data_IF_322077416010
#
_entry.id   IF_322077416010
#
_cell.length_a   1.000
_cell.length_b   1.000
_cell.length_c   1.000
_cell.angle_alpha   90.00
_cell.angle_beta   90.00
_cell.angle_gamma   90.00
#
_symmetry.space_group_name_H-M   'P 1'
#
loop_
_entity.id
_entity.type
_entity.pdbx_description
1 polymer ?
#
# COMPACT_ATOMS: atom_id res chain seq x y z
N UNK A 1 10.52 16.71 1.24
CA UNK A 1 9.46 15.85 -0.35
C UNK A 1 9.11 14.84 -0.02
N UNK A 2 7.74 13.86 0.34
CA UNK A 2 7.27 12.80 0.48
C UNK A 2 8.11 11.99 0.06
N UNK A 3 8.01 11.06 0.23
CA UNK A 3 8.46 9.16 -0.94
C UNK A 3 7.30 8.98 -0.84
N UNK A 4 6.98 8.75 -2.11
CA UNK A 4 5.36 8.33 -2.58
C UNK A 4 5.67 6.70 -3.07
N UNK A 5 4.58 5.69 -2.22
CA UNK A 5 4.75 4.50 -2.27
C UNK A 5 3.36 3.71 -2.74
N UNK A 6 2.94 3.37 -4.13
CA UNK A 6 2.05 2.45 -4.42
C UNK A 6 2.21 1.09 -3.50
N UNK A 7 1.18 0.63 -3.04
CA UNK A 7 1.55 -0.97 -2.48
C UNK A 7 0.57 -1.75 -3.44
N UNK A 8 1.03 -2.39 -4.08
CA UNK A 8 0.20 -2.98 -5.19
C UNK A 8 0.63 -4.61 -5.25
N UNK A 9 -0.53 -5.40 -5.52
CA UNK A 9 -0.45 -6.88 -6.30
C UNK A 9 -1.78 -7.09 -7.03
N UNK A 10 -1.67 -7.53 -8.11
CA UNK A 10 -3.01 -8.15 -8.96
C UNK A 10 -3.76 -9.00 -8.17
N UNK A 11 -3.11 -9.98 -7.19
CA UNK A 11 -3.62 -11.14 -6.68
C UNK A 11 -4.25 -10.62 -5.55
N UNK A 12 -5.56 -10.98 -5.40
CA UNK A 12 -6.11 -10.69 -4.23
C UNK A 12 -5.78 -11.13 -2.87
N UNK A 13 -5.91 -11.03 -1.59
CA UNK A 13 -5.62 -11.58 -0.18
C UNK A 13 -4.39 -11.62 0.17
N UNK A 14 -3.45 -11.17 -0.72
CA UNK A 14 -1.48 -11.25 -0.37
C UNK A 14 -1.33 -10.41 0.92
N UNK A 15 -2.06 -9.68 1.15
CA UNK A 15 -2.13 -8.69 2.56
C UNK A 15 -1.70 -7.17 2.06
N UNK A 16 -2.14 -6.85 1.37
CA UNK A 16 -1.82 -5.37 0.97
C UNK A 16 -2.33 -4.49 1.80
N UNK A 17 -3.47 -4.30 2.07
CA UNK A 17 -4.04 -3.42 3.09
C UNK A 17 -3.24 -4.06 4.49
N UNK A 18 -3.21 -5.31 4.60
CA UNK A 18 -3.05 -5.54 6.32
C UNK A 18 -1.27 -4.83 6.11
N UNK A 19 -0.89 -5.09 5.42
CA UNK A 19 0.93 -4.20 4.99
C UNK A 19 0.90 -2.90 5.17
N UNK A 20 -0.13 -2.24 4.87
CA UNK A 20 -0.15 -1.03 4.43
C UNK A 20 -0.34 -0.18 5.87
N UNK A 21 -1.64 -0.70 6.22
CA UNK A 21 -2.18 -0.51 7.29
C UNK A 21 -0.90 -0.46 8.49
N UNK A 22 -0.47 -1.33 8.67
CA UNK A 22 1.03 -1.74 9.83
C UNK A 22 1.92 -0.87 9.71
N UNK A 23 2.30 -1.03 8.27
CA UNK A 23 3.70 -0.34 8.17
C UNK A 23 3.52 1.28 8.50
N UNK A 24 2.66 1.94 7.68
CA UNK A 24 2.17 3.33 8.22
C UNK A 24 2.34 3.80 9.88
N UNK A 25 1.21 2.56 10.48
CA UNK A 25 1.20 2.80 11.50
C UNK A 25 2.39 2.24 12.42
N UNK A 26 3.16 1.63 11.91
CA UNK A 26 4.74 1.32 12.58
C UNK A 26 6.29 2.27 12.42
N UNK A 27 5.69 3.29 11.19
CA UNK A 27 6.77 4.54 10.65
C UNK A 27 5.95 5.50 11.66
N UNK A 28 4.80 5.65 11.89
CA UNK A 28 4.13 7.15 12.88
C UNK A 28 4.45 6.78 14.32
N UNK A 29 4.81 5.49 14.94
CA UNK A 29 5.19 5.04 16.33
C UNK A 29 6.83 4.99 16.50
N UNK A 30 7.40 5.71 15.20
CA UNK A 30 9.08 5.72 14.68
C UNK A 30 9.14 7.22 14.49
N UNK A 31 7.97 8.19 14.80
CA UNK A 31 7.86 9.65 14.89
C UNK A 31 7.77 10.10 13.83
N UNK A 32 7.69 9.56 12.14
CA UNK A 32 7.55 9.88 10.53
C UNK A 32 6.38 10.26 10.66
N UNK A 33 6.19 11.44 9.83
CA UNK A 33 5.11 12.23 9.17
C UNK A 33 4.10 10.88 8.37
N UNK A 34 3.46 10.23 8.18
CA UNK A 34 3.02 9.66 7.19
C UNK A 34 1.30 10.01 7.07
N UNK A 35 1.07 9.94 5.36
CA UNK A 35 0.08 9.73 5.10
C UNK A 35 -0.64 8.39 3.84
N UNK A 36 -1.55 7.39 4.93
CA UNK A 36 -2.00 6.81 4.23
C UNK A 36 -3.70 7.39 3.33
N UNK A 37 -3.59 6.86 1.59
CA UNK A 37 -4.44 7.35 0.65
C UNK A 37 -5.17 5.54 0.61
N UNK A 38 -6.19 5.69 0.95
CA UNK A 38 -6.94 4.23 0.43
C UNK A 38 -7.69 4.71 -0.96
N UNK A 39 -7.24 3.69 -1.78
CA UNK A 39 -7.07 3.50 -3.29
C UNK A 39 -8.30 2.26 -3.55
N UNK A 40 -8.75 1.83 -2.68
CA UNK A 40 -9.43 0.40 -2.69
C UNK A 40 -10.75 0.71 -2.17
N UNK A 41 -11.71 0.51 -3.51
CA UNK A 41 -13.43 1.04 -2.86
C UNK A 41 -13.85 0.13 -2.10
N UNK A 42 -13.45 -0.94 -1.26
CA UNK A 42 -13.81 -1.91 -0.19
C UNK A 42 -13.38 -1.12 0.97
N UNK A 43 -12.63 -0.31 1.38
CA UNK A 43 -12.20 0.89 2.39
C UNK A 43 -11.38 0.03 3.38
N UNK A 44 -10.89 -1.01 3.24
CA UNK A 44 -10.16 -1.76 4.05
C UNK A 44 -9.17 -1.19 4.88
N UNK A 45 -8.56 -0.26 4.20
CA UNK A 45 -7.63 0.31 4.81
C UNK A 45 -7.74 1.64 5.96
N UNK A 46 -8.69 2.04 5.34
CA UNK A 46 -9.81 3.26 6.19
C UNK A 46 -10.03 2.62 7.09
N UNK A 47 -11.01 1.26 7.68
CA UNK A 47 -11.62 0.67 8.25
C UNK A 47 -10.19 -0.06 9.82
N UNK A 48 -8.92 -0.20 8.97
CA UNK A 48 -8.04 -0.84 9.83
C UNK A 48 -6.91 0.69 10.17
N UNK A 49 -7.39 1.54 10.00
CA UNK A 49 -6.78 2.35 11.02
C UNK A 49 -7.66 3.18 11.54
N UNK A 50 -9.05 2.86 11.76
CA UNK A 50 -10.13 3.26 12.74
C UNK A 50 -10.73 4.60 11.76
N UNK A 51 -11.41 4.64 10.52
CA UNK A 51 -11.86 5.61 10.25
C UNK A 51 -12.97 4.90 9.34
N UNK A 52 -14.43 5.51 9.90
CA UNK A 52 -15.36 5.04 9.31
C UNK A 52 -15.46 4.63 7.61
N UNK A 53 -16.22 4.16 7.02
CA UNK A 53 -16.22 4.16 5.53
C UNK A 53 -16.82 4.71 4.79
N UNK A 54 -17.93 5.52 6.36
CA UNK A 54 -19.00 6.62 6.28
C UNK A 54 -18.07 8.40 5.26
N UNK A 55 -16.79 8.17 6.28
CA UNK A 55 -16.43 9.42 6.56
C UNK A 55 -16.37 10.42 5.00
N UNK A 56 -16.32 11.55 4.71
CA UNK A 56 -16.34 12.59 4.11
C UNK A 56 -15.83 14.01 4.36
N UNK A 57 -15.39 14.59 3.63
CA UNK A 57 -14.56 14.14 2.28
C UNK A 57 -13.96 13.07 2.05
N UNK A 58 -13.69 12.22 1.10
CA UNK A 58 -12.80 10.94 1.26
C UNK A 58 -11.87 10.98 -0.76
N UNK A 59 -11.47 10.16 -0.85
CA UNK A 59 -10.63 9.34 -1.87
C UNK A 59 -11.67 9.93 -3.56
N UNK A 60 -12.70 9.87 -3.13
CA UNK A 60 -13.45 9.94 -4.16
C UNK A 60 -14.27 11.49 -4.74
N UNK A 61 -14.58 12.10 -3.29
CA UNK A 61 -14.53 13.67 -3.27
C UNK A 61 -13.42 14.50 -3.90
N UNK A 62 -12.44 13.58 -3.61
CA UNK A 62 -11.12 14.28 -3.87
C UNK A 62 -10.86 14.57 -5.46
N UNK A 63 -11.30 13.03 -6.37
CA UNK A 63 -10.47 12.40 -7.44
C UNK A 63 -11.98 12.75 -8.22
N UNK A 64 -13.17 13.21 -8.01
CA UNK A 64 -14.06 13.09 -8.95
C UNK A 64 -15.39 14.85 -8.65
N UNK A 65 -15.55 15.21 -6.91
CA UNK A 65 -16.19 16.54 -6.77
C UNK A 65 -15.02 17.59 -6.53
N UNK A 66 -13.95 17.38 -6.79
CA UNK A 66 -12.82 17.96 -6.89
C UNK A 66 -12.49 18.89 -5.39
N UNK A 67 -12.78 18.21 -4.17
CA UNK A 67 -12.78 18.39 -2.52
C UNK A 67 -11.01 18.67 -2.99
N UNK A 68 -10.58 19.49 -1.86
CA UNK A 68 -9.10 19.56 -1.93
C UNK A 68 -8.57 18.59 -1.03
N UNK A 69 -7.52 17.93 -1.43
CA UNK A 69 -6.78 16.67 -0.46
C UNK A 69 -6.64 17.12 0.86
N UNK A 70 -6.39 18.59 1.35
CA UNK A 70 -6.24 18.66 2.60
C UNK A 70 -7.56 18.57 3.52
N UNK A 71 -8.52 18.76 2.72
CA UNK A 71 -9.88 18.51 3.90
C UNK A 71 -9.84 16.81 3.62
N UNK A 72 -9.53 16.60 3.34
CA UNK A 72 -9.83 15.03 2.63
C UNK A 72 -9.13 13.94 3.71
N UNK A 73 -8.30 14.51 4.60
CA UNK A 73 -7.28 14.07 5.05
C UNK A 73 -7.87 14.05 7.03
N UNK A 74 -7.74 12.64 7.86
CA UNK A 74 -8.53 12.32 8.80
C UNK A 74 -7.36 11.87 9.75
N UNK A 75 -7.05 12.68 10.69
CA UNK A 75 -6.20 12.77 11.30
C UNK A 75 -6.31 11.49 12.80
N UNK A 76 -5.36 10.65 12.41
CA UNK A 76 -5.61 9.37 13.69
C UNK A 76 -4.12 9.78 14.70
N UNK A 77 -4.19 8.78 15.57
CA UNK A 77 -3.31 8.13 16.64
C UNK A 77 -2.08 7.78 16.29
N UNK A 78 -2.21 6.80 14.82
CA UNK A 78 -1.47 5.98 13.86
C UNK A 78 -1.03 6.67 12.66
N UNK A 79 -0.88 7.69 12.75
CA UNK A 79 -0.87 8.27 11.01
C UNK A 79 -1.92 9.06 9.96
N UNK A 80 -2.57 9.55 9.20
CA UNK A 80 -2.94 10.33 8.86
C UNK A 80 -3.42 9.50 7.38
N UNK A 81 -4.85 9.60 7.26
CA UNK A 81 -5.41 8.96 6.46
C UNK A 81 -6.25 9.82 5.11
N UNK A 82 -6.62 9.52 3.94
CA UNK A 82 -7.53 9.52 3.12
C UNK A 82 -8.55 8.51 2.86
N UNK A 83 -9.68 8.61 3.51
CA UNK A 83 -10.36 7.13 3.44
C UNK A 83 -10.93 7.07 2.15
N UNK A 84 -11.53 5.83 1.88
CA UNK A 84 -12.16 5.38 0.77
C UNK A 84 -13.55 5.15 1.48
N UNK A 85 -14.55 5.04 0.16
CA UNK A 85 -15.99 4.66 0.29
C UNK A 85 -16.34 4.03 -0.98
N UNK A 86 -17.55 3.16 -1.06
CA UNK A 86 -17.84 2.04 -2.48
C UNK A 86 -17.58 2.50 -3.33
N UNK A 87 -17.88 4.58 -2.89
CA UNK A 87 -18.75 5.00 -4.59
C UNK A 87 -17.63 5.14 -5.06
N UNK A 88 -15.94 5.21 -4.66
CA UNK A 88 -14.82 4.78 -5.32
C UNK A 88 -14.56 4.45 -6.78
N UNK A 89 -15.56 2.89 -6.36
CA UNK A 89 -15.54 2.02 -7.66
C UNK A 89 -16.38 2.72 -8.86
N UNK A 90 -17.44 3.61 -8.72
CA UNK A 90 -17.45 4.60 -9.88
C UNK A 90 -16.31 5.28 -10.43
N UNK A 91 -15.39 5.67 -9.96
CA UNK A 91 -14.39 6.38 -10.25
C UNK A 91 -13.55 6.06 -11.71
N UNK A 92 -13.04 5.09 -11.72
CA UNK A 92 -13.19 4.27 -12.95
C UNK A 92 -13.53 4.87 -14.24
N UNK A 93 -15.29 4.61 -14.18
CA UNK A 93 -15.70 5.03 -15.10
C UNK A 93 -16.13 6.52 -14.73
N UNK A 94 -16.05 7.55 -14.37
CA UNK A 94 -16.49 8.44 -14.46
C UNK A 94 -15.38 9.62 -15.02
N UNK A 95 -14.14 8.88 -14.77
CA UNK A 95 -12.93 9.55 -15.17
C UNK A 95 -12.40 9.27 -16.44
N UNK A 96 -13.28 7.77 -17.50
CA UNK A 96 -12.82 7.63 -18.46
C UNK A 96 -12.70 8.81 -19.33
N UNK A 97 -13.35 9.78 -19.66
CA UNK A 97 -13.83 10.91 -20.10
C UNK A 97 -12.23 12.37 -19.60
N UNK A 98 -11.87 11.93 -18.78
CA UNK A 98 -10.92 12.98 -17.75
C UNK A 98 -9.79 13.16 -19.01
N UNK A 99 -9.47 14.52 -18.79
CA UNK A 99 -8.86 14.74 -19.68
C UNK A 99 -7.19 14.55 -18.74
N UNK A 100 -6.28 13.72 -18.93
CA UNK A 100 -5.31 13.18 -18.23
C UNK A 100 -5.38 12.59 -17.05
N UNK A 101 -6.53 11.39 -17.25
CA UNK A 101 -7.10 10.83 -16.66
C UNK A 101 -6.50 10.11 -15.46
N UNK A 102 -5.39 9.78 -16.06
CA UNK A 102 -4.35 8.84 -15.13
C UNK A 102 -3.33 9.59 -14.22
N UNK A 103 -3.60 11.10 -14.82
CA UNK A 103 -2.59 11.82 -13.67
C UNK A 103 -3.50 12.62 -12.76
N UNK A 104 -4.30 12.22 -12.44
CA UNK A 104 -5.49 13.06 -11.91
C UNK A 104 -5.36 13.07 -9.51
N UNK A 105 -4.48 11.77 -9.51
CA UNK A 105 -4.58 10.99 -8.44
C UNK A 105 -2.90 12.22 -7.83
N UNK A 106 -2.20 12.16 -8.64
CA UNK A 106 -1.21 12.65 -8.51
C UNK A 106 -1.33 14.16 -8.62
N UNK A 107 -2.13 14.77 -9.14
CA UNK A 107 -2.31 16.47 -9.17
C UNK A 107 -3.31 16.87 -7.88
N UNK A 108 -3.82 15.77 -7.61
CA UNK A 108 -4.62 16.28 -6.40
C UNK A 108 -3.86 15.93 -4.93
N UNK A 109 -2.53 15.33 -5.09
CA UNK A 109 -2.25 14.64 -3.72
C UNK A 109 -1.32 16.06 -4.26
N UNK A 110 -0.55 16.68 -4.92
CA UNK A 110 0.56 17.35 -4.98
C UNK A 110 0.57 18.44 -3.76
N UNK A 111 -0.48 18.98 -3.64
CA UNK A 111 -0.37 20.18 -2.16
C UNK A 111 -0.27 19.31 -0.64
N UNK A 112 0.41 18.09 -0.50
CA UNK A 112 0.50 16.96 0.58
C UNK A 112 2.05 17.22 0.51
N UNK A 113 2.33 17.14 -0.88
CA UNK A 113 4.00 16.64 -0.93
C UNK A 113 5.14 17.12 0.13
N UNK A 114 4.77 18.21 1.00
CA UNK A 114 5.87 18.96 1.89
C UNK A 114 5.33 18.47 3.37
N UNK A 115 4.07 18.06 3.63
CA UNK A 115 3.53 17.80 4.94
C UNK A 115 4.10 16.76 5.26
N UNK A 116 4.49 15.77 4.71
CA UNK A 116 4.41 13.86 4.78
C UNK A 116 5.67 13.32 4.70
N UNK A 117 6.81 12.63 5.39
CA UNK A 117 7.94 12.29 4.96
C UNK A 117 7.31 11.21 4.28
N UNK A 118 6.29 10.18 4.29
CA UNK A 118 5.69 9.09 3.48
C UNK A 118 4.82 8.99 3.26
N UNK A 119 4.22 8.73 2.20
CA UNK A 119 2.77 8.71 1.45
C UNK A 119 2.60 7.47 0.35
N UNK A 120 1.59 6.20 1.59
CA UNK A 120 1.42 4.78 0.87
C UNK A 120 -0.01 4.80 0.32
N UNK A 121 0.02 4.45 -0.66
CA UNK A 121 -1.57 4.59 -1.82
C UNK A 121 -1.86 3.08 -1.69
N UNK A 122 -2.60 2.54 -1.14
CA UNK A 122 -3.33 1.27 -1.13
C UNK A 122 -4.32 0.77 -2.24
N UNK A 123 -3.57 0.14 -3.22
CA UNK A 123 -4.22 -0.28 -4.44
C UNK A 123 -4.96 -1.18 -4.17
N UNK A 124 -6.06 -1.60 -5.69
CA UNK A 124 -7.17 -2.62 -5.41
C UNK A 124 -6.29 -3.72 -6.01
N UNK A 125 -7.29 -4.71 -5.92
CA UNK A 125 -6.54 -6.15 -6.40
C UNK A 125 -7.00 -6.11 -8.43
N UNK A 126 -7.25 -4.68 -8.61
CA UNK A 126 -7.04 -5.10 -10.50
C UNK A 126 -5.88 -3.94 -10.94
N UNK A 127 -5.49 -4.18 -12.20
CA UNK A 127 -4.73 -2.99 -12.61
C UNK A 127 -5.32 -2.03 -13.87
N UNK A 128 -6.69 -1.39 -13.28
CA UNK A 128 -7.76 -0.86 -13.66
C UNK A 128 -7.23 0.57 -13.48
N UNK A 129 -7.86 1.75 -13.71
CA UNK A 129 -7.47 3.38 -13.72
C UNK A 129 -7.19 4.02 -12.56
N UNK A 130 -7.72 3.22 -11.40
CA UNK A 130 -7.34 3.58 -9.92
C UNK A 130 -6.14 3.29 -9.97
N UNK A 131 -5.78 2.38 -10.04
CA UNK A 131 -4.46 1.66 -9.74
C UNK A 131 -3.11 2.13 -10.71
N UNK A 132 -3.18 2.70 -12.09
CA UNK A 132 -2.74 3.29 -12.86
C UNK A 132 -2.33 4.59 -12.14
N UNK A 133 -3.55 5.18 -11.67
CA UNK A 133 -2.96 6.55 -11.15
C UNK A 133 -2.17 6.34 -9.79
N UNK A 134 -2.63 5.77 -8.78
CA UNK A 134 -1.39 5.25 -7.82
C UNK A 134 -0.09 5.37 -8.90
N UNK A 135 0.30 4.61 -9.66
CA UNK A 135 1.39 4.11 -9.96
C UNK A 135 1.79 5.23 -10.53
N UNK A 136 1.25 6.03 -11.52
CA UNK A 136 1.87 7.68 -12.15
C UNK A 136 2.20 8.27 -10.86
N UNK A 137 1.39 8.35 -9.71
CA UNK A 137 1.53 9.16 -8.50
C UNK A 137 3.19 8.74 -7.60
N UNK A 138 3.57 7.78 -7.62
CA UNK A 138 4.25 7.20 -7.05
C UNK A 138 5.76 7.32 -7.23
N UNK A 139 6.38 7.07 -6.39
CA UNK A 139 7.73 7.02 -6.70
C UNK A 139 7.93 5.57 -6.83
N UNK A 140 7.70 4.67 -5.93
CA UNK A 140 7.64 3.49 -6.04
C UNK A 140 6.86 2.75 -5.64
N UNK A 141 6.64 1.12 -5.93
CA UNK A 141 5.96 0.56 -5.75
C UNK A 141 6.56 -0.99 -4.96
N UNK A 142 6.07 -0.81 -3.63
CA UNK A 142 5.57 -1.99 -2.84
C UNK A 142 4.94 -3.15 -2.95
N UNK A 143 5.57 -3.87 -3.02
CA UNK A 143 4.69 -5.80 -3.16
C UNK A 143 4.52 -6.64 -2.51
N UNK A 144 3.48 -6.71 -1.83
CA UNK A 144 3.18 -7.51 -0.62
C UNK A 144 3.04 -8.69 -1.53
N UNK A 145 3.22 -10.13 -0.91
CA UNK A 145 3.06 -11.13 -1.91
C UNK A 145 3.20 -12.41 -0.98
N UNK A 146 2.30 -13.79 -1.26
CA UNK A 146 2.63 -14.69 -0.45
C UNK A 146 3.35 -15.58 -1.24
N UNK A 147 3.92 -16.86 -0.66
CA UNK A 147 5.05 -17.61 -1.54
C UNK A 147 4.52 -18.91 -1.48
N UNK A 148 3.22 -18.68 -2.65
CA UNK A 148 2.42 -19.71 -3.21
C UNK A 148 3.16 -20.08 -4.40
N UNK A 149 2.54 -21.53 -4.98
CA UNK A 149 3.46 -21.98 -6.57
C UNK A 149 3.65 -20.83 -7.43
N UNK A 150 2.04 -20.12 -7.69
CA UNK A 150 1.84 -19.22 -8.84
C UNK A 150 2.47 -18.04 -8.58
N UNK A 151 3.64 -17.73 -7.62
CA UNK A 151 3.79 -16.50 -7.13
C UNK A 151 5.03 -15.83 -7.95
N UNK A 152 5.63 -16.68 -8.61
CA UNK A 152 6.72 -16.64 -9.69
C UNK A 152 5.75 -15.83 -11.14
N UNK A 153 5.24 -16.65 -11.51
CA UNK A 153 4.76 -15.97 -12.67
C UNK A 153 3.45 -15.20 -12.19
N UNK A 154 2.66 -14.55 -11.03
CA UNK A 154 2.22 -13.27 -11.02
C UNK A 154 3.42 -12.00 -10.56
N UNK A 155 4.43 -12.66 -10.27
CA UNK A 155 5.51 -11.35 -10.13
C UNK A 155 5.90 -11.01 -11.06
N UNK A 156 6.06 -11.59 -12.29
CA UNK A 156 6.47 -11.81 -13.49
C UNK A 156 5.73 -10.60 -14.50
N UNK A 157 4.26 -10.83 -14.36
CA UNK A 157 2.85 -10.07 -14.69
C UNK A 157 2.87 -8.71 -14.59
N UNK A 158 2.92 -8.41 -13.15
CA UNK A 158 2.82 -7.20 -12.00
C UNK A 158 4.19 -6.51 -12.84
N UNK A 159 6.04 -6.77 -12.32
CA UNK A 159 6.62 -5.90 -13.19
C UNK A 159 6.59 -5.80 -14.20
N UNK A 160 6.05 -6.48 -15.50
CA UNK A 160 5.92 -6.25 -17.05
C UNK A 160 4.78 -5.09 -16.53
N UNK A 161 4.25 -4.93 -15.96
CA UNK A 161 2.95 -3.91 -16.15
C UNK A 161 3.49 -2.68 -15.35
N UNK A 162 4.15 -2.72 -14.23
CA UNK A 162 4.72 -1.65 -13.41
C UNK A 162 5.82 -1.09 -14.42
N UNK A 163 6.64 -1.68 -15.15
CA UNK A 163 7.78 -1.09 -16.69
C UNK A 163 6.95 -0.68 -17.66
N UNK A 164 5.54 -1.16 -18.11
CA UNK A 164 5.10 -0.94 -19.41
C UNK A 164 4.37 1.07 -18.24
N UNK A 165 3.95 1.08 -17.02
CA UNK A 165 4.24 2.33 -16.52
C UNK A 165 5.00 3.30 -16.73
N UNK A 166 6.06 2.78 -16.17
CA UNK A 166 7.04 3.77 -16.00
C UNK A 166 7.62 3.86 -17.50
N UNK A 167 7.59 3.52 -18.57
CA UNK A 167 7.77 3.82 -19.85
C UNK A 167 6.96 5.04 -20.33
N UNK A 168 5.58 4.70 -19.71
CA UNK A 168 4.57 5.32 -20.86
C UNK A 168 4.20 6.74 -20.03
N UNK A 169 4.18 6.77 -18.41
CA UNK A 169 3.34 7.37 -18.11
C UNK A 169 4.19 7.96 -17.08
N UNK A 170 4.88 7.24 -15.86
CA UNK A 170 6.03 7.46 -15.07
C UNK A 170 7.31 7.34 -15.10
N UNK A 171 8.11 7.95 -15.92
CA UNK A 171 9.66 7.00 -16.09
C UNK A 171 10.38 7.16 -14.70
N UNK A 172 10.21 7.88 -13.40
CA UNK A 172 10.88 7.76 -12.25
C UNK A 172 10.07 6.77 -11.24
N UNK A 173 8.98 5.93 -11.79
CA UNK A 173 8.49 4.83 -11.06
C UNK A 173 9.83 3.84 -10.63
N UNK A 174 10.15 3.41 -9.74
CA UNK A 174 10.84 2.24 -9.45
C UNK A 174 10.39 1.00 -8.45
N UNK A 175 10.67 0.22 -8.14
CA UNK A 175 10.23 -0.82 -7.21
C UNK A 175 10.78 -0.52 -5.66
N UNK A 176 10.08 -0.28 -4.75
CA UNK A 176 10.90 -0.28 -3.40
C UNK A 176 11.39 -1.77 -3.00
N UNK A 177 10.34 -2.66 -3.31
CA UNK A 177 10.55 -3.73 -2.75
C UNK A 177 9.66 -5.05 -2.52
N UNK A 178 9.95 -6.05 -2.27
CA UNK A 178 9.09 -6.98 -2.30
C UNK A 178 8.86 -8.17 -0.65
N UNK A 179 7.71 -7.73 -0.23
CA UNK A 179 7.54 -7.84 1.23
C UNK A 179 7.05 -9.43 1.13
N UNK A 180 7.48 -10.57 2.05
CA UNK A 180 6.63 -11.98 1.90
C UNK A 180 5.97 -12.26 2.88
N UNK A 181 4.59 -11.98 2.46
CA UNK A 181 3.60 -12.09 3.94
C UNK A 181 3.01 -13.78 4.10
N UNK A 182 2.29 -13.73 4.86
CA UNK A 182 1.76 -15.29 5.61
C UNK A 182 2.31 -16.08 5.10
N UNK A 183 3.68 -15.61 5.82
CA UNK A 183 4.90 -16.70 6.15
C UNK A 183 5.02 -17.69 6.71
N UNK A 184 5.13 -18.81 6.49
CA UNK A 184 5.33 -20.52 7.28
C UNK A 184 6.81 -21.42 6.87
N UNK A 185 7.58 -21.03 7.76
CA UNK A 185 8.76 -21.37 7.77
C UNK A 185 9.15 -23.41 7.97
N UNK A 186 7.41 -23.51 8.39
CA UNK A 186 6.93 -24.69 8.08
C UNK A 186 6.90 -25.45 6.96
N UNK A 187 6.46 -25.17 5.89
CA UNK A 187 6.12 -25.30 4.97
C UNK A 187 6.99 -25.51 3.75
N UNK A 188 7.62 -26.25 3.08
CA UNK A 188 8.90 -26.58 2.39
C UNK A 188 8.80 -25.77 1.15
N UNK A 189 7.44 -25.32 0.42
CA UNK A 189 7.24 -24.91 -0.50
C UNK A 189 6.93 -23.31 -0.05
N UNK A 190 6.97 -22.47 0.66
CA UNK A 190 7.02 -21.45 0.99
C UNK A 190 8.17 -21.05 0.91
N UNK A 191 9.40 -22.09 1.72
CA UNK A 191 11.00 -22.02 1.85
C UNK A 191 11.72 -21.61 0.09
N UNK A 192 11.09 -22.59 -0.72
CA UNK A 192 11.37 -22.52 -2.02
C UNK A 192 10.70 -21.92 -2.96
N UNK A 193 9.68 -21.45 -2.42
CA UNK A 193 9.20 -20.38 -3.34
C UNK A 193 10.24 -18.69 -2.90
N UNK A 194 10.45 -18.64 -1.48
CA UNK A 194 11.44 -17.31 -0.84
C UNK A 194 12.46 -17.22 -1.90
N UNK A 195 13.19 -18.66 -1.78
CA UNK A 195 14.34 -18.46 -1.95
C UNK A 195 14.68 -18.32 -4.03
N UNK A 196 13.96 -18.60 -4.13
CA UNK A 196 13.87 -18.28 -5.75
C UNK A 196 13.67 -16.78 -6.04
N UNK A 197 12.13 -16.22 -5.37
CA UNK A 197 12.02 -14.81 -5.60
C UNK A 197 13.48 -14.19 -4.99
N UNK A 198 14.07 -14.85 -4.27
CA UNK A 198 15.50 -13.78 -3.77
C UNK A 198 16.64 -14.17 -4.89
N UNK A 199 16.80 -15.08 -5.39
CA UNK A 199 17.57 -15.37 -6.30
C UNK A 199 17.40 -14.66 -7.69
N UNK A 200 16.26 -14.04 -8.03
CA UNK A 200 15.67 -13.62 -8.97
C UNK A 200 15.63 -12.32 -8.93
N UNK A 201 15.21 -11.48 -7.75
CA UNK A 201 15.33 -10.44 -7.49
C UNK A 201 16.04 -9.51 -6.27
N UNK A 202 16.91 -10.68 -6.08
CA UNK A 202 18.09 -9.91 -5.44
C UNK A 202 17.41 -9.34 -3.91
N UNK A 203 18.37 -8.07 -4.15
CA UNK A 203 17.81 -7.21 -3.08
C UNK A 203 16.45 -6.51 -3.22
N UNK A 204 15.84 -6.65 -3.86
CA UNK A 204 14.84 -5.85 -4.01
C UNK A 204 13.59 -7.08 -2.81
N UNK A 205 13.85 -8.32 -2.46
CA UNK A 205 12.91 -8.98 -1.57
C UNK A 205 13.43 -8.35 -0.48
N UNK A 206 12.12 -8.10 0.56
CA UNK A 206 13.34 -7.77 1.79
C UNK A 206 13.52 -8.96 2.88
N UNK A 207 14.45 -8.62 3.56
CA UNK A 207 15.09 -9.61 4.48
C UNK A 207 13.74 -9.83 5.50
N UNK A 208 12.94 -9.19 6.05
CA UNK A 208 12.21 -9.26 6.93
C UNK A 208 10.78 -10.26 6.54
N UNK A 209 10.43 -11.04 6.78
CA UNK A 209 8.95 -11.26 6.35
C UNK A 209 7.57 -11.53 7.56
N UNK A 210 6.65 -11.56 7.00
CA UNK A 210 5.35 -11.47 7.68
C UNK A 210 4.88 -13.01 8.01
N UNK A 211 4.85 -13.32 8.96
CA UNK A 211 4.33 -14.33 9.55
C UNK A 211 2.76 -14.53 9.53
N UNK A 212 2.11 -15.91 9.09
CA UNK A 212 0.04 -15.86 8.69
C UNK A 212 0.32 -15.60 10.97
N UNK A 213 -0.52 -14.32 10.75
CA UNK A 213 -1.08 -14.60 12.46
C UNK A 213 -2.64 -13.99 12.29
N UNK A 214 -3.33 -15.00 13.11
CA UNK A 214 -4.81 -14.50 13.54
C UNK A 214 -4.98 -12.88 13.94
N UNK A 215 -3.96 -12.57 14.75
CA UNK A 215 -4.15 -10.95 15.39
C UNK A 215 -3.70 -9.92 14.32
N UNK A 216 -3.34 -10.12 13.31
CA UNK A 216 -3.16 -9.21 12.22
C UNK A 216 -4.11 -9.20 11.66
N UNK A 217 -5.29 -10.00 11.67
CA UNK A 217 -7.10 -10.44 11.00
C UNK A 217 -7.75 -9.92 12.11
N UNK A 218 -7.58 -9.87 13.04
CA UNK A 218 -8.43 -9.73 13.91
C UNK A 218 -8.45 -8.10 14.13
N UNK A 219 -7.36 -7.72 14.24
CA UNK A 219 -7.16 -6.04 14.24
C UNK A 219 -7.93 -5.17 13.72
N UNK A 220 -8.67 -5.11 12.31
CA UNK A 220 -9.41 -4.37 11.82
C UNK A 220 -11.04 -4.35 12.47
N UNK A 221 -10.84 -5.58 12.89
CA UNK A 221 -12.79 -5.48 13.61
C UNK A 221 -12.82 -4.63 14.66
N UNK A 222 -12.07 -3.93 14.97
CA UNK A 222 -11.49 -3.11 16.22
C UNK A 222 -10.98 -1.98 16.10
N UNK A 223 -10.78 -1.74 14.32
CA UNK A 223 -10.43 -0.30 13.63
C UNK A 223 -9.13 0.30 14.46
N UNK A 224 -8.44 -0.73 14.93
CA UNK A 224 -6.43 -0.80 14.69
C UNK A 224 -5.47 -1.29 13.90
N UNK A 225 -4.80 -0.93 13.51
CA UNK A 225 -3.47 -1.42 13.32
C UNK A 225 -3.36 -2.63 14.00
N UNK A 226 -2.57 -3.79 13.68
CA UNK A 226 -2.16 -4.84 14.16
C UNK A 226 -1.27 -4.63 15.04
N UNK A 227 0.07 -3.77 14.98
CA UNK A 227 1.47 -3.32 14.89
C UNK A 227 0.24 -2.81 17.32
N UNK A 228 -0.39 -1.76 16.95
CA UNK A 228 -1.22 -1.33 18.39
C UNK A 228 -1.84 -2.23 19.13
N UNK A 229 -2.72 -3.06 18.21
CA UNK A 229 -4.02 -4.34 19.02
C UNK A 229 -3.19 -5.31 19.39
N UNK A 230 -2.14 -5.65 19.09
CA UNK A 230 -1.59 -6.93 20.23
C UNK A 230 0.28 -6.51 20.03
N UNK A 231 0.75 -5.47 20.35
CA UNK A 231 2.18 -5.30 20.44
C UNK A 231 3.28 -6.56 20.49
N UNK A 232 2.75 -7.32 20.73
CA UNK A 232 3.68 -8.69 21.31
C UNK A 232 3.46 -9.65 20.68
N UNK A 233 2.67 -9.49 19.95
CA UNK A 233 2.67 -11.27 18.56
C UNK A 233 3.95 -10.93 17.48
N UNK A 234 3.87 -11.87 16.71
CA UNK A 234 4.91 -11.94 16.29
C UNK A 234 4.38 -11.04 15.17
N UNK A 235 3.19 -11.13 14.32
CA UNK A 235 3.18 -10.17 13.21
C UNK A 235 3.19 -9.31 13.22
N UNK A 236 2.47 -8.15 14.66
CA UNK A 236 3.20 -6.99 14.73
C UNK A 236 4.81 -6.60 15.22
N UNK A 237 5.30 -7.72 15.74
CA UNK A 237 7.15 -7.78 15.89
C UNK A 237 7.70 -7.61 14.13
N UNK A 238 7.18 -8.17 13.24
CA UNK A 238 7.79 -8.61 12.07
C UNK A 238 7.34 -7.18 11.36
N UNK A 239 6.23 -6.63 11.27
CA UNK A 239 5.86 -5.05 10.65
C UNK A 239 6.63 -3.86 11.46
N UNK A 240 7.46 -4.24 12.65
CA UNK A 240 7.67 -3.14 13.18
C UNK A 240 9.79 -3.40 13.11
N UNK A 241 9.78 -4.39 12.22
CA UNK A 241 11.16 -4.78 11.56
C UNK A 241 11.16 -4.76 10.31
N UNK A 242 10.28 -4.79 9.72
CA UNK A 242 9.52 -4.26 8.49
C UNK A 242 9.82 -2.33 8.24
N UNK A 243 9.56 -1.83 9.10
CA UNK A 243 9.57 -0.39 9.23
C UNK A 243 11.18 0.12 9.43
N UNK A 244 11.79 -0.57 10.37
CA UNK A 244 13.40 -0.53 10.69
C UNK A 244 13.88 -0.60 9.04
N UNK A 245 13.56 -1.74 8.56
CA UNK A 245 14.07 -2.73 7.05
C UNK A 245 13.74 -0.92 5.93
N UNK A 246 12.51 -0.82 6.20
CA UNK A 246 12.25 0.13 5.27
C UNK A 246 12.93 1.61 5.27
N UNK A 247 12.99 2.16 6.44
CA UNK A 247 13.69 3.26 6.82
C UNK A 247 15.09 3.19 6.09
N UNK A 248 16.08 2.46 7.00
CA UNK A 248 17.02 1.94 6.08
C UNK A 248 17.49 1.87 4.35
N UNK A 249 16.48 1.29 3.99
CA UNK A 249 16.64 1.20 2.97
C UNK A 249 16.24 2.24 1.97
N UNK A 250 15.08 3.50 2.26
CA UNK A 250 14.92 4.79 1.87
C UNK A 250 16.54 6.07 2.27
N UNK A 251 17.10 5.61 2.97
CA UNK A 251 18.33 6.42 3.68
C UNK A 251 19.60 5.98 2.77
N UNK A 252 19.36 5.17 1.71
CA UNK A 252 20.45 4.49 1.02
C UNK A 252 20.10 5.47 -0.38
#
# INVERSE_FOLDING_TARGET
MAKIIAVANQKGGVGKTTTSVNLCAALSLMGKNVLLVDCDPQGNASSGMGVAKTQRPNTYDMLINGAAAAECVVHTDYGDVIPASKELAAASVELINAVEREFVLKKALMSLFSDYDYIFMVCPPSLELLTVNALVAADNVLIPMQCEYYALEGITDLLTSIKMCSKRLNRRLGIEGIVLTMYDSRANLTTQVANELRRYLGDKVYETVIPRSVRLSEAPSHGLPGVVYDRINRGSKAYMALAVEFIARSEK
#
